data_IF_521832589810
#
_entry.id   IF_521832589810
#
_cell.length_a   1.000
_cell.length_b   1.000
_cell.length_c   1.000
_cell.angle_alpha   90.00
_cell.angle_beta   90.00
_cell.angle_gamma   90.00
#
_symmetry.space_group_name_H-M   'P 1'
#
loop_
_entity.id
_entity.type
_entity.pdbx_description
1 polymer ?
#
# COMPACT_ATOMS: atom_id res chain seq x y z
N UNK A 1 -13.42 43.29 7.58
CA UNK A 1 -15.04 42.44 7.69
C UNK A 1 -15.58 42.40 6.46
N UNK A 2 -15.71 42.83 5.48
CA UNK A 2 -16.23 42.90 3.98
C UNK A 2 -15.50 42.08 3.34
N UNK A 3 -14.13 41.50 3.57
CA UNK A 3 -13.40 40.81 2.62
C UNK A 3 -13.91 38.91 3.02
N UNK A 4 -14.07 38.69 4.47
CA UNK A 4 -14.23 37.25 4.56
C UNK A 4 -15.91 37.29 4.26
N UNK A 5 -16.40 38.37 4.32
CA UNK A 5 -17.85 38.24 4.08
C UNK A 5 -17.90 37.37 1.86
N UNK A 6 -16.60 38.28 1.09
CA UNK A 6 -16.63 38.21 -0.07
C UNK A 6 -16.47 36.94 -0.14
N UNK A 7 -14.73 36.31 0.47
CA UNK A 7 -14.59 35.13 0.66
C UNK A 7 -15.57 33.83 0.46
N UNK A 8 -16.52 34.30 1.72
CA UNK A 8 -17.35 33.07 1.94
C UNK A 8 -18.58 33.38 1.12
N UNK A 9 -18.94 33.90 0.54
CA UNK A 9 -20.15 34.61 -0.62
C UNK A 9 -19.51 33.53 -1.77
N UNK A 10 -18.17 33.58 -2.12
CA UNK A 10 -17.68 33.61 -3.58
C UNK A 10 -17.46 31.67 -3.45
N UNK A 11 -17.21 31.48 -1.58
CA UNK A 11 -17.05 29.62 -1.72
C UNK A 11 -18.68 29.34 -1.75
N UNK A 12 -19.74 29.70 -1.19
CA UNK A 12 -20.84 29.46 -1.44
C UNK A 12 -20.99 29.67 -2.95
N UNK A 13 -21.33 30.48 -3.96
CA UNK A 13 -21.31 30.46 -5.13
C UNK A 13 -20.74 28.92 -6.03
N UNK A 14 -19.74 28.86 -5.91
CA UNK A 14 -18.31 27.71 -6.37
C UNK A 14 -19.00 26.23 -5.91
N UNK A 15 -19.44 26.63 -4.49
CA UNK A 15 -20.67 25.36 -3.71
C UNK A 15 -21.49 25.18 -4.50
N UNK A 16 -22.23 25.84 -4.95
CA UNK A 16 -23.65 25.51 -5.74
C UNK A 16 -23.28 25.38 -6.84
N UNK A 17 -22.51 26.27 -8.38
CA UNK A 17 -22.31 25.69 -9.28
C UNK A 17 -21.68 24.99 -9.66
N UNK A 18 -20.67 24.08 -8.89
CA UNK A 18 -19.74 22.97 -9.31
C UNK A 18 -20.02 21.93 -8.24
N UNK A 19 -20.37 21.64 -7.41
CA UNK A 19 -20.69 21.12 -6.76
C UNK A 19 -19.30 20.44 -6.14
N UNK A 20 -18.43 21.00 -5.42
CA UNK A 20 -17.25 20.32 -5.16
C UNK A 20 -17.08 19.73 -3.82
N UNK A 21 -16.61 18.21 -4.20
CA UNK A 21 -16.23 17.31 -2.98
C UNK A 21 -15.11 18.12 -1.70
N UNK A 22 -14.72 18.96 -2.15
CA UNK A 22 -13.39 19.76 -1.64
C UNK A 22 -14.38 20.78 -0.25
N UNK A 23 -13.38 21.37 0.58
CA UNK A 23 -13.87 21.84 1.97
C UNK A 23 -13.48 23.42 1.14
N UNK A 24 -14.27 24.13 2.13
CA UNK A 24 -13.98 25.69 1.24
C UNK A 24 -12.81 26.14 1.76
N UNK A 25 -11.93 25.86 2.87
CA UNK A 25 -10.41 26.04 2.72
C UNK A 25 -9.79 25.66 1.31
N UNK A 26 -10.18 24.36 0.94
CA UNK A 26 -9.54 23.96 -0.24
C UNK A 26 -9.55 24.87 -1.31
N UNK A 27 -10.93 25.47 -1.36
CA UNK A 27 -11.66 25.95 -2.65
C UNK A 27 -11.06 27.70 -2.52
N UNK A 28 -10.87 27.81 -1.11
CA UNK A 28 -9.54 29.78 -0.68
C UNK A 28 -8.05 29.49 -1.53
N UNK A 29 -7.79 28.00 -0.95
CA UNK A 29 -6.51 27.84 -1.00
C UNK A 29 -5.77 27.73 -2.64
N UNK A 30 -7.11 26.90 -2.77
CA UNK A 30 -6.47 26.97 -4.76
C UNK A 30 -6.98 28.47 -5.48
N UNK A 31 -7.89 29.07 -4.71
CA UNK A 31 -8.24 30.18 -5.35
C UNK A 31 -7.22 31.38 -5.05
N UNK A 32 -6.45 31.42 -4.18
CA UNK A 32 -5.11 31.85 -3.72
C UNK A 32 -4.16 31.93 -4.92
N UNK A 33 -3.78 30.40 -5.09
CA UNK A 33 -2.97 30.07 -6.14
C UNK A 33 -2.71 30.38 -7.68
N UNK A 34 -4.33 30.46 -7.90
CA UNK A 34 -4.60 30.81 -8.97
C UNK A 34 -4.58 32.26 -9.09
N UNK A 35 -4.92 33.60 -8.20
CA UNK A 35 -5.09 34.21 -8.59
C UNK A 35 -3.65 35.01 -8.68
N UNK A 36 -3.04 34.66 -7.98
CA UNK A 36 -1.13 35.00 -7.93
C UNK A 36 -0.78 34.76 -9.15
N UNK A 37 -1.01 33.89 -9.94
CA UNK A 37 -0.72 33.75 -11.26
C UNK A 37 -1.17 33.59 -12.61
N UNK A 38 -2.04 34.86 -12.57
CA UNK A 38 -2.50 35.63 -14.08
C UNK A 38 -3.39 34.30 -14.50
N UNK A 39 -4.05 33.04 -13.97
CA UNK A 39 -5.05 32.06 -14.73
C UNK A 39 -5.80 32.36 -15.14
N UNK A 40 -7.12 31.88 -15.98
CA UNK A 40 -7.67 32.36 -16.67
C UNK A 40 -8.92 31.61 -15.36
N UNK A 41 -10.21 32.17 -15.43
CA UNK A 41 -11.19 31.13 -14.21
C UNK A 41 -11.22 30.20 -15.00
N UNK A 42 -11.21 29.81 -16.10
CA UNK A 42 -11.90 28.56 -16.83
C UNK A 42 -10.74 27.51 -15.93
N UNK A 43 -9.89 27.93 -16.57
CA UNK A 43 -8.57 27.16 -15.94
C UNK A 43 -8.79 26.49 -14.00
N UNK A 44 -8.79 27.85 -13.57
CA UNK A 44 -9.37 27.53 -12.25
C UNK A 44 -10.69 26.56 -11.93
N UNK A 45 -11.51 26.55 -12.72
CA UNK A 45 -12.47 25.88 -12.84
C UNK A 45 -12.29 24.25 -13.19
N UNK A 46 -11.40 24.14 -13.93
CA UNK A 46 -11.23 22.51 -14.74
C UNK A 46 -10.10 22.33 -13.52
N UNK A 47 -9.27 22.64 -12.69
CA UNK A 47 -8.68 22.51 -11.85
C UNK A 47 -9.10 22.13 -10.55
N UNK A 48 -10.34 23.19 -9.95
CA UNK A 48 -11.28 22.34 -9.27
C UNK A 48 -12.30 20.76 -9.18
N UNK A 49 -12.16 21.08 -10.73
CA UNK A 49 -13.06 19.83 -10.92
C UNK A 49 -12.22 18.65 -11.04
N UNK A 50 -10.41 18.88 -11.53
CA UNK A 50 -10.10 17.77 -11.33
C UNK A 50 -9.55 16.59 -10.58
N UNK A 51 -10.33 15.42 -10.88
CA UNK A 51 -9.76 14.39 -10.00
C UNK A 51 -8.93 14.11 -9.48
N UNK A 52 -8.29 13.97 -8.53
CA UNK A 52 -6.98 13.60 -7.96
C UNK A 52 -6.40 12.12 -8.55
N UNK A 53 -5.75 12.47 -9.33
CA UNK A 53 -4.67 11.83 -10.06
C UNK A 53 -3.27 11.09 -9.68
N UNK A 54 -2.99 11.23 -8.17
CA UNK A 54 -2.16 10.70 -7.29
C UNK A 54 -2.44 9.35 -7.05
N UNK A 55 -1.84 8.27 -7.60
CA UNK A 55 -1.60 6.92 -7.62
C UNK A 55 -0.15 7.14 -7.31
N UNK A 56 0.26 7.45 -5.90
CA UNK A 56 1.37 7.22 -6.01
C UNK A 56 1.08 5.66 -5.34
N UNK A 57 1.80 4.93 -5.93
CA UNK A 57 2.27 3.21 -5.51
C UNK A 57 3.83 3.90 -4.53
N UNK A 58 2.68 3.49 -3.56
CA UNK A 58 2.88 4.19 -2.20
C UNK A 58 4.60 3.44 -1.65
N UNK A 59 5.41 3.53 -0.80
CA UNK A 59 6.71 2.73 -0.64
C UNK A 59 6.72 1.70 -0.35
N UNK A 60 6.51 0.21 -1.84
CA UNK A 60 6.63 -1.03 -1.57
C UNK A 60 7.98 -1.55 -0.79
N UNK A 61 7.54 -1.97 0.48
CA UNK A 61 8.58 -2.68 0.86
C UNK A 61 8.86 -3.83 0.14
N UNK A 62 9.95 -3.72 -0.70
CA UNK A 62 10.86 -4.42 -1.97
C UNK A 62 11.28 -5.77 -0.71
N UNK A 63 10.65 -6.90 -1.53
CA UNK A 63 10.56 -7.92 0.14
C UNK A 63 11.62 -8.27 0.26
N UNK A 64 11.73 -8.41 1.35
CA UNK A 64 12.87 -9.07 1.99
C UNK A 64 13.30 -10.31 1.08
N UNK A 65 14.16 -9.97 0.45
CA UNK A 65 14.65 -11.59 -0.55
C UNK A 65 15.23 -12.28 0.58
N UNK A 66 13.86 -13.36 0.90
CA UNK A 66 14.70 -13.82 1.80
C UNK A 66 16.24 -14.38 1.80
N UNK A 67 16.91 -14.29 2.96
CA UNK A 67 18.39 -14.50 2.73
C UNK A 67 18.32 -15.89 2.65
N UNK A 68 19.03 -16.22 1.15
CA UNK A 68 19.24 -18.21 1.48
C UNK A 68 20.19 -17.98 2.47
N UNK A 69 20.07 -18.73 3.43
CA UNK A 69 20.67 -19.06 4.19
C UNK A 69 22.22 -18.98 4.15
N UNK A 70 23.12 -17.80 4.39
CA UNK A 70 24.45 -17.67 3.65
C UNK A 70 24.82 -19.03 4.60
N UNK A 71 25.82 -19.66 3.65
CA UNK A 71 26.66 -21.40 3.84
C UNK A 71 27.27 -21.22 5.41
N UNK A 72 27.44 -20.25 6.03
CA UNK A 72 28.19 -20.20 7.06
C UNK A 72 28.04 -20.63 8.43
N UNK A 73 27.03 -20.96 8.59
CA UNK A 73 26.64 -21.79 10.03
C UNK A 73 25.71 -23.34 9.47
N UNK A 74 26.03 -24.03 10.58
CA UNK A 74 25.98 -25.53 10.04
C UNK A 74 24.64 -26.39 10.20
N UNK A 75 24.16 -25.77 9.21
CA UNK A 75 22.95 -26.15 8.85
C UNK A 75 22.59 -27.49 7.60
N UNK A 76 24.09 -27.69 6.85
CA UNK A 76 24.04 -29.41 6.49
C UNK A 76 24.16 -30.05 7.31
N UNK A 77 24.34 -29.41 8.53
CA UNK A 77 24.76 -31.06 9.74
C UNK A 77 22.87 -31.40 9.87
N UNK A 78 22.21 -30.03 10.09
CA UNK A 78 20.53 -30.85 10.70
C UNK A 78 19.90 -31.48 9.55
N UNK A 79 20.27 -31.11 8.13
CA UNK A 79 19.55 -31.86 7.10
C UNK A 79 20.38 -33.73 7.31
N UNK A 80 21.39 -33.45 7.38
CA UNK A 80 21.84 -34.83 7.24
C UNK A 80 20.87 -35.80 8.27
N UNK A 81 21.07 -35.06 9.39
CA UNK A 81 20.83 -35.80 11.19
C UNK A 81 19.16 -36.15 11.07
N UNK A 82 18.57 -35.19 10.29
CA UNK A 82 16.75 -35.25 10.00
C UNK A 82 16.70 -36.11 9.25
N UNK A 83 17.52 -36.22 7.36
CA UNK A 83 17.57 -37.47 6.62
C UNK A 83 17.44 -38.54 7.20
N UNK A 84 18.22 -38.64 7.87
CA UNK A 84 18.60 -40.30 9.12
C UNK A 84 17.92 -40.35 9.90
N UNK A 85 17.36 -39.82 10.57
CA UNK A 85 16.25 -40.13 11.20
C UNK A 85 14.97 -40.45 10.77
N UNK A 86 14.20 -40.08 9.48
CA UNK A 86 13.61 -40.23 8.86
C UNK A 86 13.54 -41.94 8.11
N UNK A 87 14.66 -42.27 7.44
CA UNK A 87 14.87 -43.45 7.26
C UNK A 87 14.96 -44.75 7.92
N UNK A 88 15.14 -44.29 9.62
CA UNK A 88 14.59 -45.15 10.64
C UNK A 88 13.87 -45.61 10.95
N UNK A 89 12.89 -44.34 10.96
CA UNK A 89 11.55 -44.52 11.25
C UNK A 89 10.75 -45.16 10.59
N UNK A 90 11.01 -45.18 8.87
CA UNK A 90 10.75 -45.96 7.88
C UNK A 90 11.21 -47.76 8.45
N UNK A 91 12.47 -47.76 8.29
CA UNK A 91 12.77 -49.05 8.76
C UNK A 91 11.84 -49.58 9.90
N UNK A 92 12.14 -49.00 10.79
CA UNK A 92 11.29 -49.53 11.90
C UNK A 92 9.91 -49.54 12.13
N UNK A 93 9.14 -49.07 11.05
CA UNK A 93 7.31 -49.10 10.82
C UNK A 93 7.55 -50.21 9.59
N UNK A 94 8.08 -50.44 8.98
CA UNK A 94 8.20 -52.09 7.97
C UNK A 94 8.67 -52.96 8.87
N UNK A 95 9.18 -53.09 10.03
CA UNK A 95 9.51 -54.67 10.93
C UNK A 95 8.54 -54.64 11.50
N UNK A 96 7.65 -53.62 11.90
CA UNK A 96 5.98 -53.76 12.62
C UNK A 96 5.38 -54.36 11.38
N UNK A 97 5.36 -53.57 10.16
CA UNK A 97 4.15 -54.59 9.34
C UNK A 97 4.25 -55.95 9.19
N UNK A 98 5.77 -56.47 9.08
CA UNK A 98 6.06 -57.40 8.20
C UNK A 98 5.80 -58.45 9.69
N UNK A 99 5.73 -58.34 10.61
CA UNK A 99 5.72 -59.08 11.97
C UNK A 99 4.30 -59.33 12.47
N UNK A 100 3.53 -57.88 11.54
CA UNK A 100 1.92 -58.41 11.89
C UNK A 100 1.31 -59.30 10.55
N UNK A 101 2.25 -59.58 9.33
CA UNK A 101 1.58 -60.55 8.61
C UNK A 101 2.23 -61.81 9.05
N UNK A 102 2.59 -62.27 9.89
CA UNK A 102 3.40 -63.52 10.21
C UNK A 102 3.03 -64.19 11.32
N UNK A 103 1.98 -63.93 11.78
CA UNK A 103 0.98 -64.43 13.22
C UNK A 103 -0.10 -64.66 12.60
#
# INVERSE_FOLDING_TARGET
>A
MYLSLIAHALTLYIRYTQAPEKTEWEVLKRLRIHAAKEHTWEEFIQELNRRPTRTSKGRRKTGAKRRTPTLDHPVAYTKAVNEKRIVDRKQKKAGIEQNKNNK
#
